data_IF_738200126956
#
_entry.id   IF_738200126956
#
_cell.length_a   1.000
_cell.length_b   1.000
_cell.length_c   1.000
_cell.angle_alpha   90.00
_cell.angle_beta   90.00
_cell.angle_gamma   90.00
#
_symmetry.space_group_name_H-M   'P 1'
#
loop_
_entity.id
_entity.type
_entity.pdbx_description
1 polymer ?
#
# COMPACT_ATOMS: atom_id res chain seq x y z
N UNK A 1 6.71 -7.43 -28.18
CA UNK A 1 7.34 -6.67 -27.01
C UNK A 1 7.18 -6.42 -25.72
N UNK A 2 7.95 -7.00 -24.68
CA UNK A 2 7.73 -7.11 -23.36
C UNK A 2 8.01 -5.74 -22.87
N UNK A 3 6.84 -5.30 -21.95
CA UNK A 3 6.69 -3.93 -21.23
C UNK A 3 8.27 -3.57 -20.79
N UNK A 4 8.97 -4.72 -20.10
CA UNK A 4 10.27 -4.52 -19.79
C UNK A 4 11.91 -4.15 -20.80
N UNK A 5 11.28 -4.55 -22.00
CA UNK A 5 12.46 -4.12 -23.04
C UNK A 5 11.95 -2.72 -23.54
N UNK A 6 10.81 -2.01 -23.50
CA UNK A 6 10.32 -1.16 -23.81
C UNK A 6 10.65 -0.16 -22.72
N UNK A 7 10.81 0.02 -21.35
CA UNK A 7 11.01 0.88 -20.50
C UNK A 7 12.95 0.34 -20.27
N UNK A 8 13.03 -0.75 -20.48
CA UNK A 8 14.55 -0.60 -20.52
C UNK A 8 15.50 0.07 -21.70
N UNK A 9 14.63 -0.11 -23.44
CA UNK A 9 15.09 0.61 -24.56
C UNK A 9 14.76 1.76 -23.78
N UNK A 10 13.81 2.92 -23.36
CA UNK A 10 13.43 4.15 -23.43
C UNK A 10 14.69 4.51 -21.89
N UNK A 11 15.11 3.60 -21.49
CA UNK A 11 16.37 4.79 -19.93
C UNK A 11 17.75 4.09 -20.65
N UNK A 12 17.91 3.18 -21.56
CA UNK A 12 19.44 3.28 -21.71
C UNK A 12 19.76 3.40 -23.48
N UNK A 13 18.74 3.84 -24.08
CA UNK A 13 19.16 4.30 -25.42
C UNK A 13 18.65 6.02 -25.48
N UNK A 14 17.66 6.45 -24.66
CA UNK A 14 17.23 7.51 -24.32
C UNK A 14 17.77 8.44 -23.15
N UNK A 15 18.12 7.47 -22.14
CA UNK A 15 18.11 8.47 -20.67
C UNK A 15 16.84 8.47 -19.95
N UNK A 16 16.04 8.10 -20.99
CA UNK A 16 14.19 8.35 -19.93
C UNK A 16 14.15 7.58 -18.97
N UNK A 17 13.98 7.63 -17.76
CA UNK A 17 13.41 7.03 -16.29
C UNK A 17 12.05 7.18 -15.97
N UNK A 18 11.18 5.63 -16.33
CA UNK A 18 9.59 6.15 -15.74
C UNK A 18 9.47 5.22 -14.28
N UNK A 19 10.51 4.89 -13.94
CA UNK A 19 10.31 3.61 -12.97
C UNK A 19 10.85 2.23 -13.13
N UNK A 20 10.64 1.48 -12.10
CA UNK A 20 10.86 -0.19 -12.62
C UNK A 20 9.77 -0.77 -13.29
N UNK A 21 9.65 -1.22 -14.15
CA UNK A 21 8.73 -2.16 -14.76
C UNK A 21 7.68 -2.60 -13.53
N UNK A 22 8.48 -3.27 -12.57
CA UNK A 22 7.44 -4.02 -11.49
C UNK A 22 6.34 -3.27 -10.81
N UNK A 23 6.78 -1.96 -10.87
CA UNK A 23 6.25 -0.72 -9.89
C UNK A 23 5.25 0.11 -10.80
N UNK A 24 4.82 -0.42 -12.24
CA UNK A 24 4.05 -0.01 -13.02
C UNK A 24 2.54 -0.88 -13.47
N UNK A 25 1.33 -0.44 -13.27
CA UNK A 25 0.09 -0.87 -13.21
C UNK A 25 -0.35 -0.18 -14.68
N UNK A 26 -1.38 -1.23 -14.85
CA UNK A 26 -2.35 -0.96 -16.52
C UNK A 26 -1.38 -0.08 -17.52
N UNK A 27 -0.09 -0.90 -17.80
CA UNK A 27 0.60 -0.75 -18.66
C UNK A 27 0.42 -0.20 -20.21
N UNK A 28 -0.52 -1.13 -20.55
CA UNK A 28 -1.47 -0.80 -21.90
C UNK A 28 -1.80 0.78 -21.75
N UNK A 29 -2.14 0.91 -20.99
CA UNK A 29 -3.25 2.46 -20.58
C UNK A 29 -1.95 3.84 -20.29
N UNK A 30 -1.11 3.38 -19.71
CA UNK A 30 0.10 4.16 -19.42
C UNK A 30 1.00 4.61 -20.40
N UNK A 31 1.01 3.48 -21.51
CA UNK A 31 1.88 3.78 -23.00
C UNK A 31 0.99 4.55 -23.63
N UNK A 32 -0.27 3.77 -23.70
CA UNK A 32 -1.20 4.95 -24.69
C UNK A 32 -1.24 6.26 -23.84
N UNK A 33 -1.48 6.58 -22.58
CA UNK A 33 -1.04 7.62 -22.48
C UNK A 33 0.30 8.99 -22.69
N UNK A 34 1.23 8.24 -22.33
CA UNK A 34 2.50 8.71 -23.17
C UNK A 34 2.36 8.97 -24.51
N UNK A 35 2.03 7.86 -25.06
CA UNK A 35 2.57 8.07 -26.77
C UNK A 35 0.94 9.32 -26.97
N UNK A 36 0.16 9.43 -26.53
CA UNK A 36 -1.09 10.69 -26.51
C UNK A 36 -0.53 12.22 -26.46
N UNK A 37 0.20 12.22 -25.58
CA UNK A 37 1.24 13.24 -24.67
C UNK A 37 2.43 13.77 -25.87
N UNK A 38 3.15 12.74 -26.33
CA UNK A 38 4.15 12.83 -27.42
C UNK A 38 3.60 13.26 -28.73
N UNK A 39 2.76 12.17 -29.51
CA UNK A 39 1.84 12.39 -30.91
C UNK A 39 1.25 14.25 -30.18
N UNK A 40 0.98 14.86 -29.31
CA UNK A 40 0.29 16.03 -28.84
C UNK A 40 1.67 16.99 -29.21
N UNK A 41 2.78 16.06 -29.34
CA UNK A 41 4.35 17.55 -29.12
C UNK A 41 4.66 18.54 -27.48
N UNK A 42 3.92 17.29 -26.72
CA UNK A 42 4.20 17.49 -25.61
C UNK A 42 5.26 17.23 -24.68
N UNK A 43 5.97 17.49 -23.79
CA UNK A 43 6.97 17.68 -23.15
C UNK A 43 5.91 16.57 -21.72
N UNK A 44 6.72 15.33 -21.55
CA UNK A 44 6.42 14.66 -20.40
C UNK A 44 6.98 15.00 -19.05
N UNK A 45 7.97 15.82 -18.75
CA UNK A 45 8.52 16.22 -17.44
C UNK A 45 8.00 17.77 -17.23
N UNK A 46 8.01 18.58 -17.95
CA UNK A 46 7.47 20.11 -17.89
C UNK A 46 5.92 20.66 -18.69
N UNK A 47 5.85 19.73 -19.26
CA UNK A 47 3.95 19.70 -19.86
C UNK A 47 4.28 20.87 -20.98
N UNK A 48 4.95 21.56 -21.68
CA UNK A 48 4.91 22.64 -22.72
C UNK A 48 4.64 21.65 -23.77
N UNK A 49 4.02 22.29 -24.83
CA UNK A 49 3.19 22.26 -26.32
C UNK A 49 4.98 22.29 -26.85
N UNK A 50 4.96 21.55 -28.33
CA UNK A 50 6.03 22.27 -29.22
C UNK A 50 5.46 22.41 -30.20
N UNK A 51 6.17 23.00 -31.61
CA UNK A 51 5.79 23.06 -32.41
C UNK A 51 5.79 22.02 -33.51
N UNK A 52 6.74 20.99 -33.43
CA UNK A 52 7.47 19.68 -33.97
C UNK A 52 8.54 18.80 -33.40
N UNK A 53 8.22 17.78 -33.80
CA UNK A 53 8.97 16.85 -32.82
C UNK A 53 10.32 16.55 -32.73
N UNK A 54 11.19 17.65 -33.75
CA UNK A 54 12.59 17.69 -33.37
C UNK A 54 12.85 19.01 -32.81
N UNK A 55 11.85 19.93 -32.31
CA UNK A 55 12.14 20.80 -31.32
C UNK A 55 11.85 20.10 -30.04
N UNK A 56 10.76 19.20 -29.65
CA UNK A 56 10.31 18.80 -28.20
C UNK A 56 11.51 17.38 -28.10
N UNK A 57 11.96 16.86 -29.22
CA UNK A 57 13.09 16.58 -28.47
C UNK A 57 14.43 16.98 -28.19
N UNK A 58 14.80 17.87 -28.60
CA UNK A 58 15.84 18.58 -28.45
C UNK A 58 15.86 19.07 -27.30
N UNK A 59 14.75 19.42 -27.07
CA UNK A 59 13.98 20.17 -25.85
C UNK A 59 14.51 19.07 -24.47
N UNK A 60 13.74 18.21 -24.76
CA UNK A 60 13.84 17.00 -23.77
C UNK A 60 15.41 17.08 -23.43
N UNK A 61 16.19 16.63 -24.34
CA UNK A 61 17.64 16.46 -24.72
C UNK A 61 18.14 17.23 -23.89
N UNK A 62 18.63 18.68 -24.27
CA UNK A 62 19.21 19.88 -23.82
C UNK A 62 18.66 20.25 -22.44
N UNK A 63 17.55 20.00 -21.79
CA UNK A 63 17.06 20.62 -20.50
C UNK A 63 17.18 19.54 -19.42
N UNK A 64 17.45 17.79 -20.59
CA UNK A 64 17.63 17.13 -19.26
C UNK A 64 16.19 16.16 -18.96
N UNK A 65 15.55 16.93 -19.53
CA UNK A 65 13.74 16.02 -19.04
C UNK A 65 13.99 14.61 -19.15
N UNK A 66 14.84 13.92 -18.74
CA UNK A 66 14.62 12.75 -18.06
C UNK A 66 13.72 11.33 -17.39
N UNK A 67 12.74 12.35 -16.91
CA UNK A 67 11.74 11.88 -16.23
C UNK A 67 10.64 12.12 -16.15
N UNK A 68 9.34 11.78 -15.98
CA UNK A 68 7.80 12.26 -16.47
C UNK A 68 7.33 13.32 -14.88
N UNK A 69 6.82 14.20 -15.22
CA UNK A 69 5.94 15.14 -14.21
C UNK A 69 5.61 14.44 -13.12
N UNK A 70 6.55 14.80 -12.23
CA UNK A 70 6.61 14.09 -10.82
C UNK A 70 4.67 14.52 -9.95
N UNK A 71 4.38 15.74 -10.42
CA UNK A 71 3.48 17.01 -9.67
C UNK A 71 2.14 16.53 -10.70
N UNK A 72 2.37 15.69 -11.53
CA UNK A 72 0.58 15.51 -12.28
C UNK A 72 0.21 13.84 -11.47
N UNK A 73 -0.61 14.48 -11.00
CA UNK A 73 -1.26 13.42 -10.53
C UNK A 73 -2.64 12.06 -11.46
N UNK A 74 -2.07 12.50 -12.63
CA UNK A 74 -2.89 11.39 -13.79
C UNK A 74 -1.61 10.19 -13.93
N UNK A 75 -0.62 10.79 -13.72
CA UNK A 75 0.27 9.61 -13.32
C UNK A 75 0.35 8.23 -12.68
N UNK A 76 -0.38 9.28 -11.07
CA UNK A 76 -0.13 8.41 -10.13
C UNK A 76 -0.98 7.19 -10.40
N UNK A 77 -2.21 6.69 -10.58
CA UNK A 77 -2.86 5.61 -11.02
C UNK A 77 -1.84 4.27 -11.63
N UNK A 78 -1.00 4.74 -12.16
CA UNK A 78 0.13 3.76 -13.09
C UNK A 78 1.20 3.49 -12.11
N UNK A 79 0.92 4.01 -10.58
CA UNK A 79 2.21 3.51 -10.27
C UNK A 79 1.66 2.85 -9.09
N UNK A 80 2.34 1.35 -8.52
CA UNK A 80 1.90 0.32 -8.02
C UNK A 80 2.33 0.70 -6.51
N UNK A 81 2.95 1.49 -6.02
CA UNK A 81 3.56 2.37 -4.69
C UNK A 81 2.25 3.61 -4.18
N UNK A 82 1.63 3.82 -4.82
CA UNK A 82 0.56 4.69 -4.60
C UNK A 82 -0.99 3.93 -4.14
N UNK A 83 -0.69 2.30 -4.33
CA UNK A 83 -1.67 1.94 -4.04
C UNK A 83 -1.13 1.02 -2.62
N UNK A 84 -0.11 0.61 -2.44
CA UNK A 84 0.05 0.17 -1.29
C UNK A 84 0.71 1.00 0.08
N UNK A 85 0.81 2.04 0.29
CA UNK A 85 1.37 3.21 1.18
C UNK A 85 0.60 4.01 1.17
N UNK A 86 -0.42 3.90 2.39
CA UNK A 86 -1.63 5.05 2.91
C UNK A 86 -0.10 6.51 3.61
N UNK A 87 -0.76 7.31 2.29
CA UNK A 87 -0.05 8.72 2.42
C UNK A 87 1.71 9.16 1.96
N UNK A 88 1.66 7.98 1.66
CA UNK A 88 3.30 8.34 0.66
C UNK A 88 2.65 8.57 -0.90
N UNK A 89 3.19 9.42 -1.42
CA UNK A 89 3.40 9.19 -2.89
C UNK A 89 4.46 8.89 -3.85
N UNK A 90 4.82 8.04 -4.65
CA UNK A 90 5.85 7.36 -5.29
C UNK A 90 6.84 8.28 -5.50
N UNK A 91 6.89 9.77 -5.51
CA UNK A 91 7.66 10.45 -5.47
C UNK A 91 8.37 10.51 -3.78
N UNK A 92 7.90 10.38 -3.09
CA UNK A 92 8.83 10.27 -2.02
C UNK A 92 9.47 8.94 -1.96
N UNK A 93 8.83 7.88 -1.99
CA UNK A 93 9.75 6.69 -2.46
C UNK A 93 11.10 6.53 -3.40
N UNK A 94 10.62 6.42 -4.47
CA UNK A 94 11.77 7.13 -5.57
C UNK A 94 12.79 7.83 -4.92
N UNK A 95 12.59 9.41 -4.00
CA UNK A 95 14.00 9.54 -3.21
C UNK A 95 14.74 8.67 -2.56
N UNK A 96 13.87 7.92 -1.53
CA UNK A 96 14.42 6.95 -0.88
C UNK A 96 15.51 6.16 -1.62
N UNK A 97 15.20 5.68 -2.80
CA UNK A 97 15.80 4.57 -3.58
C UNK A 97 16.61 5.22 -4.66
N UNK A 98 16.96 6.74 -4.70
CA UNK A 98 17.83 7.51 -5.34
C UNK A 98 19.15 7.21 -4.91
N UNK A 99 18.94 6.76 -3.56
CA UNK A 99 21.09 6.52 -2.90
C UNK A 99 21.17 6.05 -4.67
N UNK A 100 22.31 6.21 -5.13
CA UNK A 100 23.03 5.15 -5.87
C UNK A 100 23.67 4.26 -5.35
N UNK A 101 23.75 3.13 -5.68
CA UNK A 101 23.92 1.78 -6.11
C UNK A 101 25.44 1.67 -6.05
N UNK A 102 26.31 2.62 -5.38
CA UNK A 102 27.60 2.23 -5.75
C UNK A 102 28.43 1.17 -5.06
N UNK A 103 29.19 0.33 -5.94
CA UNK A 103 29.14 -0.71 -6.25
C UNK A 103 30.34 -1.28 -5.04
N UNK A 104 30.85 -0.01 -3.88
CA UNK A 104 31.99 -0.22 -3.09
C UNK A 104 31.29 0.68 -1.87
N UNK A 105 30.76 -0.14 -0.78
CA UNK A 105 30.58 0.55 0.46
C UNK A 105 30.20 -0.89 1.36
N UNK A 106 31.51 -0.61 1.86
CA UNK A 106 30.93 -1.89 3.49
C UNK A 106 29.64 -2.25 3.70
N UNK A 107 29.24 -3.74 3.83
CA UNK A 107 27.68 -3.63 4.53
C UNK A 107 27.53 -3.13 6.07
N UNK A 108 27.59 -2.17 6.06
CA UNK A 108 27.38 -1.47 7.42
C UNK A 108 26.04 -1.37 7.96
N UNK A 109 25.02 -1.91 8.51
CA UNK A 109 23.94 -2.37 8.71
C UNK A 109 23.79 -0.81 9.80
N UNK A 110 24.60 0.34 9.62
CA UNK A 110 24.12 0.97 10.76
C UNK A 110 23.15 2.16 9.81
N UNK A 111 23.34 2.42 8.14
CA UNK A 111 22.31 3.18 7.80
C UNK A 111 20.94 3.27 7.89
N UNK A 112 20.37 2.62 8.56
CA UNK A 112 18.89 2.23 8.81
C UNK A 112 18.30 3.17 9.46
N UNK A 113 18.06 4.34 8.75
CA UNK A 113 17.04 5.10 9.29
C UNK A 113 15.57 4.86 9.38
N UNK A 114 15.70 4.77 10.65
CA UNK A 114 14.17 4.57 11.38
C UNK A 114 13.15 5.63 10.81
N UNK A 115 12.35 5.93 10.20
CA UNK A 115 11.72 6.72 9.36
C UNK A 115 10.31 6.76 10.07
N UNK A 116 10.10 8.21 10.91
CA UNK A 116 8.67 7.64 11.67
C UNK A 116 7.28 7.10 11.30
N UNK A 117 6.92 6.23 11.26
CA UNK A 117 5.96 5.03 10.68
C UNK A 117 4.68 6.06 11.15
N UNK A 118 4.33 6.98 10.48
CA UNK A 118 2.93 7.52 10.91
C UNK A 118 1.26 7.00 10.27
N UNK A 119 0.73 6.98 11.24
CA UNK A 119 -0.42 6.49 10.84
C UNK A 119 -1.45 7.39 10.19
N UNK A 120 -2.32 7.34 9.13
CA UNK A 120 -3.05 7.84 8.48
C UNK A 120 -4.40 7.55 8.65
N UNK A 121 -5.06 8.58 8.51
CA UNK A 121 -6.80 8.91 9.15
C UNK A 121 -7.63 7.98 8.02
N UNK A 122 -8.76 7.31 8.45
CA UNK A 122 -9.33 6.75 7.70
C UNK A 122 -9.96 7.41 6.67
N UNK A 123 -10.86 8.44 6.61
CA UNK A 123 -11.24 8.95 5.58
C UNK A 123 -10.84 10.18 4.85
N UNK A 124 -9.07 10.81 4.78
CA UNK A 124 -8.52 12.08 5.10
C UNK A 124 -7.04 11.33 4.84
N UNK A 125 -6.53 12.30 4.26
CA UNK A 125 -4.67 12.62 3.70
C UNK A 125 -4.50 13.08 4.76
N UNK A 126 -4.84 13.10 6.07
CA UNK A 126 -4.04 13.71 7.16
C UNK A 126 -3.26 12.38 8.43
N UNK A 127 -2.01 12.87 8.22
CA UNK A 127 -1.20 11.78 8.97
C UNK A 127 -0.43 11.95 9.95
N UNK A 128 -0.75 11.08 11.51
CA UNK A 128 -0.06 11.68 12.99
C UNK A 128 0.80 10.48 13.06
N UNK A 129 2.05 11.01 13.79
CA UNK A 129 3.15 10.05 14.57
C UNK A 129 1.90 9.19 16.14
N UNK A 130 1.28 9.86 16.64
CA UNK A 130 0.65 9.05 17.51
C UNK A 130 -0.73 9.03 17.67
N UNK A 131 -1.08 7.80 17.58
CA UNK A 131 -2.67 7.57 17.91
C UNK A 131 -3.65 8.14 18.09
N UNK A 132 -3.56 9.03 19.38
CA UNK A 132 -4.49 9.71 20.25
C UNK A 132 -4.80 10.97 19.32
N UNK A 133 -4.16 11.53 18.82
CA UNK A 133 -3.91 12.52 17.89
C UNK A 133 -4.68 12.41 16.70
N UNK A 134 -4.43 10.81 16.22
CA UNK A 134 -5.68 10.41 14.81
C UNK A 134 -6.58 10.44 15.44
N UNK A 135 -6.96 9.81 16.90
CA UNK A 135 -8.47 9.50 17.26
C UNK A 135 -9.21 10.54 17.20
N UNK A 136 -8.33 11.78 17.68
CA UNK A 136 -8.72 13.13 18.24
C UNK A 136 -9.36 13.77 16.85
N UNK A 137 -8.23 13.69 15.47
CA UNK A 137 -8.94 14.24 14.23
C UNK A 137 -9.64 13.28 13.82
N UNK A 138 -10.13 12.17 13.70
CA UNK A 138 -10.96 11.36 13.44
C UNK A 138 -12.51 11.75 14.04
N UNK A 139 -12.88 11.87 15.41
CA UNK A 139 -13.62 12.67 16.01
C UNK A 139 -13.86 14.12 15.91
N UNK A 140 -12.80 14.77 15.99
CA UNK A 140 -13.52 16.13 15.90
C UNK A 140 -13.58 16.72 14.33
N UNK A 141 -12.81 16.11 13.41
CA UNK A 141 -13.29 16.62 11.89
C UNK A 141 -13.95 15.87 10.75
N UNK A 142 -13.92 14.53 11.44
CA UNK A 142 -14.87 13.22 10.91
C UNK A 142 -16.39 12.64 12.02
N UNK A 143 -16.38 13.43 13.32
CA UNK A 143 -17.35 12.78 14.09
C UNK A 143 -17.21 11.21 13.94
N UNK A 144 -16.19 10.67 13.74
CA UNK A 144 -15.68 9.01 13.77
C UNK A 144 -15.32 9.03 14.82
N UNK A 145 -15.81 8.62 16.39
CA UNK A 145 -14.94 7.68 17.43
C UNK A 145 -15.41 6.40 17.39
N UNK A 146 -13.96 6.09 17.01
CA UNK A 146 -13.35 4.91 16.86
C UNK A 146 -13.19 4.22 18.40
N UNK A 147 -12.85 5.05 19.35
CA UNK A 147 -12.63 4.44 20.51
C UNK A 147 -14.21 3.67 21.21
N UNK A 148 -15.07 4.90 21.51
CA UNK A 148 -16.63 4.62 21.30
C UNK A 148 -17.06 3.37 21.08
N UNK A 149 -17.23 3.23 19.24
CA UNK A 149 -17.25 2.28 18.46
C UNK A 149 -16.80 1.00 18.97
N UNK A 150 -15.44 0.66 19.22
CA UNK A 150 -14.53 -0.69 19.96
C UNK A 150 -15.11 -0.76 21.05
N UNK A 151 -15.21 0.16 22.04
CA UNK A 151 -16.11 0.02 23.27
C UNK A 151 -17.56 -0.69 23.28
N UNK A 152 -18.26 -0.05 22.29
CA UNK A 152 -19.86 -0.64 22.43
C UNK A 152 -20.35 -1.44 21.34
N UNK A 153 -19.47 -2.07 20.50
CA UNK A 153 -19.38 -3.66 20.10
C UNK A 153 -18.69 -4.48 20.55
N UNK A 154 -17.73 -4.59 21.71
CA UNK A 154 -17.26 -5.56 22.46
C UNK A 154 -16.20 -6.10 21.20
N UNK A 155 -15.17 -4.93 20.64
CA UNK A 155 -14.43 -5.67 19.62
C UNK A 155 -13.08 -5.56 20.59
N UNK A 156 -13.02 -7.43 20.38
CA UNK A 156 -11.43 -7.99 20.27
C UNK A 156 -10.16 -7.20 19.38
N UNK A 157 -8.99 -7.85 19.51
CA UNK A 157 -8.14 -7.03 18.72
C UNK A 157 -8.36 -7.60 16.77
N UNK A 158 -8.65 -8.60 16.66
CA UNK A 158 -8.64 -9.19 15.20
C UNK A 158 -9.91 -8.76 14.73
N UNK A 159 -10.82 -8.63 15.36
CA UNK A 159 -12.24 -7.93 14.56
C UNK A 159 -12.27 -6.47 14.73
N UNK A 160 -11.50 -5.68 15.51
CA UNK A 160 -10.95 -4.30 15.40
C UNK A 160 -10.15 -4.14 14.00
N UNK A 161 -9.42 -4.93 13.70
CA UNK A 161 -8.78 -5.13 12.23
C UNK A 161 -9.20 -5.39 11.36
N UNK A 162 -10.37 -6.65 11.29
CA UNK A 162 -11.01 -6.58 9.86
C UNK A 162 -11.92 -5.16 9.91
N UNK A 163 -12.67 -4.94 11.05
CA UNK A 163 -13.32 -3.45 10.76
C UNK A 163 -12.59 -2.39 10.19
N UNK A 164 -11.25 -2.10 10.79
CA UNK A 164 -10.57 -0.98 9.98
C UNK A 164 -10.09 -0.98 8.62
N UNK A 165 -9.91 -2.30 8.47
CA UNK A 165 -9.63 -3.08 6.77
C UNK A 165 -10.72 -2.90 5.88
N UNK A 166 -12.24 -2.99 6.72
CA UNK A 166 -13.64 -3.52 5.93
C UNK A 166 -13.62 -1.67 5.38
N UNK A 167 -13.87 -0.76 6.62
CA UNK A 167 -13.82 0.68 6.22
C UNK A 167 -12.83 1.54 5.31
N UNK A 168 -11.56 1.07 5.21
CA UNK A 168 -10.29 1.50 4.40
C UNK A 168 -10.40 0.71 3.36
N UNK A 169 -11.02 -0.77 2.83
CA UNK A 169 -11.53 -1.32 1.82
C UNK A 169 -12.32 -0.60 0.74
N UNK A 170 -13.90 -0.09 1.76
CA UNK A 170 -14.66 0.39 1.26
C UNK A 170 -14.73 1.98 0.40
N UNK A 171 -13.94 2.70 1.37
CA UNK A 171 -13.60 3.79 1.12
C UNK A 171 -12.84 3.74 0.16
N UNK A 172 -11.93 3.16 -0.04
CA UNK A 172 -10.29 2.77 -1.52
C UNK A 172 -11.71 2.64 -2.62
N UNK A 173 -12.34 1.90 -2.64
CA UNK A 173 -12.98 1.32 -3.81
C UNK A 173 -14.24 2.48 -3.81
N UNK A 174 -14.23 3.79 -3.20
CA UNK A 174 -15.48 4.82 -3.55
C UNK A 174 -16.51 4.17 -3.08
N UNK A 175 -16.67 3.44 -2.66
CA UNK A 175 -18.14 3.01 -1.64
C UNK A 175 -18.50 3.51 -0.06
N UNK A 176 -19.74 3.90 -0.21
CA UNK A 176 -19.82 3.31 1.13
C UNK A 176 -20.07 2.65 2.42
N UNK A 177 -19.47 2.28 2.98
CA UNK A 177 -19.22 1.34 4.13
C UNK A 177 -20.83 0.88 4.76
N UNK A 178 -21.61 1.91 4.93
CA UNK A 178 -22.60 1.25 5.56
C UNK A 178 -23.83 1.24 4.84
N UNK A 179 -23.71 1.59 3.74
CA UNK A 179 -25.01 1.23 2.49
C UNK A 179 -24.61 0.84 0.91
N UNK A 180 -23.19 0.80 1.23
CA UNK A 180 -22.42 -0.27 -0.29
C UNK A 180 -22.87 0.38 -1.44
N UNK A 181 -23.44 2.29 -1.55
CA UNK A 181 -23.68 2.80 -2.63
C UNK A 181 -22.15 3.52 -3.45
N UNK A 182 -21.58 3.13 -4.34
CA UNK A 182 -20.58 3.87 -5.23
C UNK A 182 -20.59 5.18 -5.86
N UNK A 183 -19.73 5.79 -5.83
CA UNK A 183 -19.49 7.09 -5.64
C UNK A 183 -18.08 6.90 -6.96
N UNK A 184 -17.79 8.48 -7.06
CA UNK A 184 -16.83 9.06 -7.99
C UNK A 184 -15.47 9.38 -7.56
N UNK A 185 -15.47 9.67 -6.30
CA UNK A 185 -14.57 9.93 -5.27
C UNK A 185 -14.39 9.91 -4.20
N UNK A 186 -13.44 9.85 -3.49
CA UNK A 186 -13.34 9.16 -2.04
C UNK A 186 -14.13 10.66 -1.39
N UNK A 187 -13.59 11.75 -1.65
CA UNK A 187 -14.62 12.95 -1.20
C UNK A 187 -15.99 12.69 -1.18
N UNK A 188 -16.63 12.36 -2.40
CA UNK A 188 -18.20 12.09 -2.65
C UNK A 188 -18.60 11.17 -1.44
N UNK A 189 -17.70 10.23 -1.22
CA UNK A 189 -18.29 8.66 0.01
C UNK A 189 -18.18 9.67 1.12
N UNK A 190 -17.27 10.13 1.45
CA UNK A 190 -17.46 11.03 2.88
C UNK A 190 -18.43 11.92 2.90
N UNK A 191 -18.96 12.59 1.92
CA UNK A 191 -19.97 13.62 2.01
C UNK A 191 -21.66 13.11 1.45
N UNK A 192 -21.65 12.05 1.53
CA UNK A 192 -22.66 10.92 1.45
C UNK A 192 -22.43 10.36 2.88
N UNK A 193 -21.74 9.84 3.91
CA UNK A 193 -21.60 9.53 4.84
C UNK A 193 -22.56 10.52 6.10
N UNK A 194 -21.59 11.44 6.00
CA UNK A 194 -22.15 12.33 6.60
C UNK A 194 -23.61 12.86 6.33
N UNK A 195 -24.05 13.03 5.41
CA UNK A 195 -25.42 13.40 4.89
C UNK A 195 -26.10 12.74 5.25
N UNK A 196 -26.19 11.32 5.02
CA UNK A 196 -26.61 10.17 5.42
C UNK A 196 -26.47 9.20 6.72
N UNK A 197 -25.93 10.08 7.28
CA UNK A 197 -25.41 9.58 8.95
C UNK A 197 -25.01 8.42 9.11
N UNK A 198 -24.33 7.55 8.37
CA UNK A 198 -23.34 7.16 8.10
C UNK A 198 -22.37 6.39 8.93
N UNK A 199 -22.03 7.73 9.39
CA UNK A 199 -20.64 7.94 10.22
C UNK A 199 -20.34 6.38 11.31
N UNK A 200 -21.21 6.58 12.37
CA UNK A 200 -21.08 5.82 12.79
C UNK A 200 -21.79 4.39 12.69
N UNK A 201 -22.51 4.63 11.71
CA UNK A 201 -23.37 3.14 11.54
C UNK A 201 -23.47 2.03 10.59
N UNK A 202 -22.33 0.86 11.04
CA UNK A 202 -21.89 -0.42 10.27
C UNK A 202 -22.85 -0.62 9.86
N UNK A 203 -22.53 -1.38 8.75
CA UNK A 203 -23.48 -2.76 8.26
C UNK A 203 -23.47 -3.64 9.22
N UNK A 204 -24.25 -4.90 8.94
CA UNK A 204 -24.12 -5.98 9.89
C UNK A 204 -22.95 -7.11 9.91
N UNK A 205 -22.60 -7.06 10.97
CA UNK A 205 -21.62 -7.51 11.76
C UNK A 205 -20.73 -8.83 10.63
N UNK A 206 -21.87 -9.32 9.84
CA UNK A 206 -21.83 -10.45 8.83
C UNK A 206 -20.99 -9.73 7.49
N UNK A 207 -21.16 -8.87 7.42
CA UNK A 207 -20.90 -8.30 6.03
C UNK A 207 -19.26 -7.49 5.93
N UNK A 208 -18.42 -7.30 8.13
CA UNK A 208 -17.18 -6.64 7.40
C UNK A 208 -16.39 -7.66 8.52
N UNK A 209 -16.91 -8.75 9.12
CA UNK A 209 -16.35 -9.95 10.12
C UNK A 209 -15.72 -11.51 8.99
N UNK A 210 -14.99 -10.86 7.91
CA UNK A 210 -14.70 -11.93 6.65
C UNK A 210 -13.31 -11.89 6.76
N UNK A 211 -13.05 -13.44 6.58
CA UNK A 211 -11.58 -13.74 6.78
C UNK A 211 -10.84 -12.65 5.47
N UNK A 212 -11.27 -12.22 4.74
CA UNK A 212 -10.59 -11.61 3.46
C UNK A 212 -9.88 -10.45 4.43
N UNK A 213 -10.43 -9.55 5.08
CA UNK A 213 -10.30 -8.37 6.27
C UNK A 213 -9.10 -8.41 7.08
N UNK A 214 -8.71 -9.72 7.33
CA UNK A 214 -7.18 -10.27 8.37
C UNK A 214 -6.24 -9.47 7.14
N UNK A 215 -6.26 -9.62 5.61
CA UNK A 215 -5.15 -8.73 5.31
C UNK A 215 -5.28 -7.46 5.09
N UNK A 216 -4.24 -6.60 5.56
CA UNK A 216 -4.45 -5.15 5.65
C UNK A 216 -4.65 -4.87 4.33
N UNK A 217 -5.49 -3.32 4.38
CA UNK A 217 -5.64 -3.57 2.88
C UNK A 217 -4.68 -2.08 2.20
N UNK A 218 -3.56 -1.70 3.18
CA UNK A 218 -2.57 -1.28 2.70
C UNK A 218 -1.36 -1.96 3.35
N UNK A 219 -0.09 -1.69 2.51
CA UNK A 219 1.00 -2.53 3.61
C UNK A 219 1.32 -1.05 4.45
N UNK A 220 1.95 -1.52 5.26
CA UNK A 220 2.88 -0.57 6.31
C UNK A 220 2.16 -0.19 7.24
N UNK A 221 0.38 -0.41 7.52
CA UNK A 221 -0.40 0.21 8.71
C UNK A 221 -0.46 0.89 9.51
N UNK A 222 0.28 1.64 10.07
CA UNK A 222 0.56 2.13 11.25
C UNK A 222 -0.44 2.11 12.19
N UNK A 223 -1.68 2.12 12.02
CA UNK A 223 -3.02 2.47 12.47
C UNK A 223 -3.13 1.21 13.09
N UNK A 224 -2.98 -0.46 12.33
CA UNK A 224 -3.68 -1.51 12.64
C UNK A 224 -2.14 -1.71 14.13
N UNK A 225 -0.95 -1.86 13.42
CA UNK A 225 0.06 -2.02 14.46
C UNK A 225 -0.22 -1.74 15.85
N UNK A 226 -0.97 -0.47 16.17
CA UNK A 226 -1.28 0.46 17.63
C UNK A 226 -2.72 0.06 18.17
N UNK A 227 -3.12 -0.36 17.70
CA UNK A 227 -4.64 -1.21 18.17
C UNK A 227 -4.41 -1.81 19.97
N UNK A 228 -5.42 -1.00 20.77
CA UNK A 228 -4.80 -2.01 22.16
C UNK A 228 -6.07 -3.33 22.08
N UNK A 229 -5.19 -4.32 22.75
CA UNK A 229 -6.08 -5.72 23.20
C UNK A 229 -6.47 -5.06 24.26
N UNK A 230 -7.63 -4.34 24.66
CA UNK A 230 -8.29 -3.96 26.20
C UNK A 230 -9.49 -4.91 26.25
N UNK A 231 -8.78 -6.46 26.09
CA UNK A 231 -9.65 -7.72 26.60
C UNK A 231 -8.89 -7.85 28.08
N UNK A 232 -9.19 -6.76 29.04
CA UNK A 232 -9.61 -7.36 30.23
C UNK A 232 -10.34 -8.87 30.33
N UNK A 233 -9.05 -9.70 30.00
CA UNK A 233 -9.72 -11.14 30.68
C UNK A 233 -10.95 -11.93 30.96
N UNK A 234 -11.98 -11.26 30.07
CA UNK A 234 -13.94 -11.73 30.28
C UNK A 234 -13.43 -12.93 29.57
N UNK A 235 -13.58 -14.13 30.64
CA UNK A 235 -13.84 -15.76 30.29
C UNK A 235 -14.99 -15.68 29.85
N UNK A 236 -15.80 -15.50 28.42
CA UNK A 236 -16.76 -15.35 27.84
C UNK A 236 -16.92 -16.17 26.59
N UNK A 237 -17.25 -17.73 27.12
CA UNK A 237 -17.42 -19.03 26.01
C UNK A 237 -18.40 -18.02 24.88
N UNK A 238 -18.40 -17.33 24.27
CA UNK A 238 -19.74 -17.05 23.23
C UNK A 238 -19.16 -17.32 22.07
N UNK A 239 -18.78 -18.40 21.73
CA UNK A 239 -19.40 -18.64 20.01
C UNK A 239 -18.08 -18.27 19.15
N UNK A 240 -16.61 -17.95 19.34
CA UNK A 240 -16.38 -17.96 18.38
C UNK A 240 -16.00 -18.86 17.42
N UNK A 241 -16.49 -18.37 15.80
CA UNK A 241 -16.54 -19.10 14.45
C UNK A 241 -14.89 -19.93 14.87
N UNK A 242 -14.26 -20.26 15.60
CA UNK A 242 -12.90 -20.90 15.92
C UNK A 242 -12.80 -21.01 14.23
N UNK A 243 -11.87 -20.25 13.75
CA UNK A 243 -10.45 -20.35 12.88
C UNK A 243 -10.25 -21.45 12.84
N UNK A 244 -10.39 -22.93 12.49
CA UNK A 244 -9.77 -24.16 12.47
C UNK A 244 -8.03 -23.92 12.63
N UNK A 245 -7.71 -23.52 13.31
CA UNK A 245 -5.83 -23.84 13.50
C UNK A 245 -5.64 -25.31 13.40
N UNK A 246 -5.66 -25.49 11.77
CA UNK A 246 -4.74 -26.47 11.10
C UNK A 246 -3.17 -26.27 11.89
N UNK A 247 -3.05 -27.13 13.22
CA UNK A 247 -1.97 -27.56 13.18
C UNK A 247 -1.29 -28.02 11.56
N UNK A 248 0.41 -27.47 11.94
CA UNK A 248 1.12 -28.43 10.82
C UNK A 248 1.26 -29.91 11.27
N UNK A 249 0.68 -31.13 10.31
CA UNK A 249 1.04 -32.13 11.11
C UNK A 249 2.68 -32.87 11.39
N UNK A 250 2.52 -32.18 12.84
CA UNK A 250 4.05 -32.96 13.15
C UNK A 250 4.01 -34.80 13.42
N UNK A 251 3.53 -35.38 13.10
CA UNK A 251 3.59 -36.57 13.47
C UNK A 251 4.98 -37.41 12.72
N UNK A 252 4.86 -36.60 11.69
CA UNK A 252 6.33 -37.23 10.69
C UNK A 252 7.35 -36.18 11.12
N UNK A 253 7.34 -35.09 11.84
CA UNK A 253 8.80 -34.50 12.29
C UNK A 253 10.25 -35.52 12.31
N UNK A 254 9.59 -36.77 12.86
CA UNK A 254 10.89 -37.55 13.02
C UNK A 254 11.25 -38.22 11.75
N UNK A 255 10.37 -38.33 10.87
CA UNK A 255 11.03 -38.98 9.97
C UNK A 255 11.48 -37.63 8.70
N UNK A 256 11.13 -36.41 8.86
CA UNK A 256 11.40 -35.59 8.02
C UNK A 256 13.09 -34.56 8.51
N UNK A 257 13.21 -34.93 10.14
CA UNK A 257 14.40 -34.45 10.97
C UNK A 257 15.32 -35.96 10.14
N UNK A 258 15.07 -37.41 9.96
CA UNK A 258 16.05 -38.18 9.76
C UNK A 258 16.65 -38.19 8.07
N UNK A 259 15.61 -38.17 7.22
CA UNK A 259 15.55 -37.48 5.66
C UNK A 259 16.18 -35.78 5.70
N UNK A 260 16.26 -35.19 6.33
CA UNK A 260 16.88 -34.03 6.42
C UNK A 260 18.03 -33.81 5.13
N UNK A 261 18.26 -32.84 4.45
CA UNK A 261 19.44 -32.60 3.87
C UNK A 261 20.40 -32.06 4.59
N UNK A 262 20.25 -32.07 5.71
CA UNK A 262 21.17 -31.42 6.78
C UNK A 262 22.32 -32.82 7.20
N UNK A 263 21.21 -33.52 7.36
CA UNK A 263 21.59 -35.33 8.36
C UNK A 263 22.75 -35.74 6.87
N UNK A 264 22.22 -35.53 6.17
CA UNK A 264 22.90 -36.21 4.65
C UNK A 264 24.49 -35.32 4.39
N UNK A 265 24.17 -33.77 4.50
CA UNK A 265 25.75 -33.02 4.56
C UNK A 265 26.51 -33.86 5.60
N UNK A 266 25.90 -33.54 6.89
CA UNK A 266 26.92 -33.67 7.98
C UNK A 266 26.86 -35.38 7.80
N UNK A 267 26.74 -36.76 7.00
CA UNK A 267 27.17 -37.62 6.76
C UNK A 267 28.14 -37.97 5.78
N UNK A 268 28.32 -37.17 4.69
CA UNK A 268 29.05 -36.61 3.70
C UNK A 268 30.25 -35.97 3.96
N UNK A 269 30.56 -35.02 5.01
CA UNK A 269 31.77 -34.82 5.78
C UNK A 269 32.12 -35.88 6.85
N UNK A 270 31.14 -36.51 7.34
CA UNK A 270 32.21 -37.77 7.64
C UNK A 270 32.95 -38.83 7.38
N UNK A 271 32.59 -38.92 5.72
CA UNK A 271 33.04 -39.74 4.99
C UNK A 271 34.14 -39.46 4.37
N UNK A 272 34.82 -38.38 4.44
CA UNK A 272 35.72 -37.35 3.78
C UNK A 272 36.54 -37.44 5.37
N UNK A 273 36.73 -38.70 5.89
CA UNK A 273 38.20 -38.78 7.09
C UNK A 273 38.71 -39.54 6.83
#
# INVERSE_FOLDING_TARGET
>A
MLLSEILNHMAKDHGFNMGLPDNIVYVGEFLTMLKKKLDNLQCLYCEKVFRDKNTLKDHMRKKQHRRINAKNKEYDQFYVINYLELGKTWEEVQSEDDREMTDDQDDDWSDWQDHPVCAVCLFCDYQSETTDKLYSHMKDFHGFDLQKLKTNLGLGFYRQVKLINFIRREIYQCRCYGCQEKFSSKADVFKHVDKAKHIMKLPDISVWDQPQYYFPTYENDALLCTLSDDEAESDNTDQDKDVPVISEDISNLRVLKQSSVLNQLLKSKSTNL
#
